data_IF_954254132426
#
_entry.id   IF_954254132426
#
_cell.length_a   1.000
_cell.length_b   1.000
_cell.length_c   1.000
_cell.angle_alpha   90.00
_cell.angle_beta   90.00
_cell.angle_gamma   90.00
#
_symmetry.space_group_name_H-M   'P 1'
#
loop_
_entity.id
_entity.type
_entity.pdbx_description
1 polymer ?
#
# COMPACT_ATOMS: atom_id res chain seq x y z
N UNK A 1 12.37 -9.04 22.36
CA UNK A 1 12.14 -7.68 21.27
C UNK A 1 10.05 -8.01 20.76
N UNK A 2 9.83 -6.74 20.22
CA UNK A 2 8.67 -6.59 19.89
C UNK A 2 8.31 -7.36 18.24
N UNK A 3 9.63 -7.97 17.55
CA UNK A 3 9.15 -8.07 16.53
C UNK A 3 8.40 -9.63 16.62
N UNK A 4 7.56 -9.59 15.44
CA UNK A 4 7.05 -10.86 15.29
C UNK A 4 5.68 -10.39 15.86
N UNK A 5 5.34 -9.54 16.48
CA UNK A 5 4.17 -9.20 17.90
C UNK A 5 3.13 -8.29 17.23
N UNK A 6 1.74 -8.33 17.28
CA UNK A 6 0.84 -7.89 16.92
C UNK A 6 0.92 -6.23 17.24
N UNK A 7 0.54 -5.69 16.13
CA UNK A 7 0.14 -3.80 15.93
C UNK A 7 -1.36 -4.38 16.20
N UNK A 8 -1.87 -4.06 16.92
CA UNK A 8 -3.32 -3.49 17.20
C UNK A 8 -4.11 -1.86 16.83
N UNK A 9 -5.95 -1.83 16.47
CA UNK A 9 -6.23 -0.65 16.68
C UNK A 9 -7.00 -0.53 17.66
N UNK A 10 -7.67 0.72 18.31
CA UNK A 10 -8.06 0.72 19.65
C UNK A 10 -9.57 -0.54 19.59
N UNK A 11 -10.27 -0.61 18.43
CA UNK A 11 -11.24 -1.59 18.12
C UNK A 11 -10.49 -3.03 18.70
N UNK A 12 -9.28 -3.44 18.92
CA UNK A 12 -9.06 -4.77 19.33
C UNK A 12 -8.71 -5.48 17.65
N UNK A 13 -8.96 -4.90 16.47
CA UNK A 13 -8.10 -5.26 15.06
C UNK A 13 -6.68 -5.53 14.91
N UNK A 14 -6.30 -6.25 14.62
CA UNK A 14 -4.76 -6.39 14.13
C UNK A 14 -4.89 -5.88 12.74
N UNK A 15 -3.88 -4.76 12.67
CA UNK A 15 -3.49 -3.85 11.45
C UNK A 15 -2.04 -4.01 10.78
N UNK A 16 -1.03 -4.59 11.55
CA UNK A 16 0.03 -5.18 11.18
C UNK A 16 0.49 -6.04 12.11
N UNK A 17 1.76 -6.59 11.44
CA UNK A 17 2.81 -7.02 12.23
C UNK A 17 4.17 -6.55 12.63
N UNK A 18 4.30 -6.04 14.20
CA UNK A 18 5.97 -5.39 13.92
C UNK A 18 7.41 -6.08 13.23
N UNK A 19 7.83 -5.36 13.14
CA UNK A 19 9.07 -6.04 12.00
C UNK A 19 9.97 -5.42 12.35
N UNK A 20 10.25 -4.14 12.27
CA UNK A 20 11.73 -3.09 12.85
C UNK A 20 11.29 -2.08 13.34
N UNK A 21 12.29 -1.43 13.69
CA UNK A 21 12.33 0.32 14.15
C UNK A 21 13.28 0.16 13.60
N UNK A 22 13.57 1.96 13.36
CA UNK A 22 14.56 3.13 13.07
C UNK A 22 15.64 2.75 14.64
N UNK A 23 16.63 2.98 14.54
CA UNK A 23 17.57 3.16 15.42
C UNK A 23 18.80 3.49 14.98
N UNK A 24 19.62 4.13 15.37
CA UNK A 24 21.14 4.97 15.57
C UNK A 24 21.93 3.74 16.58
N UNK A 25 21.06 3.76 17.88
CA UNK A 25 22.00 3.22 18.88
C UNK A 25 21.57 1.60 19.42
N UNK A 26 20.99 1.19 18.86
CA UNK A 26 19.74 -0.17 19.10
C UNK A 26 18.97 -0.25 19.66
N UNK A 27 18.30 1.19 20.37
CA UNK A 27 17.55 1.67 21.24
C UNK A 27 15.89 2.23 20.37
N UNK A 28 15.06 1.97 20.32
CA UNK A 28 13.83 2.71 19.49
C UNK A 28 13.99 4.42 20.17
N UNK A 29 13.92 5.24 18.67
CA UNK A 29 13.41 6.62 18.85
C UNK A 29 11.96 6.75 19.04
N UNK A 30 10.56 6.07 18.70
CA UNK A 30 9.85 5.66 18.67
C UNK A 30 9.67 5.67 16.60
N UNK A 31 9.95 5.56 16.37
CA UNK A 31 9.80 5.29 15.23
C UNK A 31 9.63 3.34 14.64
N UNK A 32 8.64 3.14 14.79
CA UNK A 32 8.14 1.54 14.21
C UNK A 32 7.81 0.96 12.79
N UNK A 33 8.26 0.01 12.43
CA UNK A 33 7.70 -0.76 11.04
C UNK A 33 7.15 -1.65 11.43
N UNK A 34 5.81 -1.92 10.94
CA UNK A 34 4.94 -3.46 10.64
C UNK A 34 4.70 -3.36 9.27
N UNK A 35 4.25 -4.72 9.18
CA UNK A 35 4.24 -5.25 7.86
C UNK A 35 2.59 -4.93 7.87
N UNK A 36 1.75 -4.64 6.74
CA UNK A 36 0.25 -4.99 7.20
C UNK A 36 -0.52 -5.85 6.91
N UNK A 37 -1.57 -6.00 8.25
CA UNK A 37 -2.18 -7.47 8.11
C UNK A 37 -2.87 -8.14 6.99
N UNK A 38 -3.19 -7.30 5.72
CA UNK A 38 -3.65 -7.59 4.66
C UNK A 38 -2.60 -8.29 3.82
N UNK A 39 -1.82 -8.09 3.65
CA UNK A 39 -0.36 -8.96 3.42
C UNK A 39 -0.01 -9.92 4.17
N UNK A 40 0.01 -10.32 5.38
CA UNK A 40 0.71 -11.38 6.33
C UNK A 40 -1.21 -12.16 5.98
N UNK A 41 -2.25 -11.74 5.80
CA UNK A 41 -3.07 -12.85 5.49
C UNK A 41 -3.14 -13.29 4.56
N UNK A 42 -2.76 -12.38 3.32
CA UNK A 42 -2.17 -13.28 1.93
C UNK A 42 -1.51 -14.51 1.93
N UNK A 43 -0.55 -14.03 3.15
CA UNK A 43 0.93 -14.93 3.24
C UNK A 43 0.38 -16.34 3.85
N UNK A 44 -0.41 -15.82 4.87
CA UNK A 44 -0.92 -16.66 5.54
C UNK A 44 -1.30 -17.89 4.73
N UNK A 45 -2.38 -17.63 3.99
CA UNK A 45 -3.51 -18.35 3.08
C UNK A 45 -2.77 -19.09 1.89
N UNK A 46 -1.88 -18.44 1.34
CA UNK A 46 -0.92 -19.30 0.59
C UNK A 46 0.14 -20.38 1.25
N UNK A 47 0.29 -20.33 2.18
CA UNK A 47 1.29 -21.00 3.31
C UNK A 47 0.39 -22.10 3.74
N UNK A 48 -0.75 -22.13 3.98
CA UNK A 48 -1.95 -22.79 4.81
C UNK A 48 -2.70 -23.89 3.63
N UNK A 49 -2.48 -23.00 2.04
CA UNK A 49 -3.02 -24.43 0.66
C UNK A 49 -1.54 -25.12 0.47
N UNK A 50 -0.46 -25.02 1.76
CA UNK A 50 0.73 -25.80 0.83
C UNK A 50 1.60 -25.25 0.29
N UNK A 51 1.41 -23.85 -0.51
CA UNK A 51 2.36 -23.14 -1.77
C UNK A 51 3.87 -22.93 -0.50
N UNK A 52 4.88 -23.20 -1.21
CA UNK A 52 6.35 -23.14 -1.18
C UNK A 52 6.86 -21.71 -1.32
N UNK A 53 5.95 -21.34 -2.08
CA UNK A 53 6.58 -19.48 -2.27
C UNK A 53 5.04 -18.73 -1.93
N UNK A 54 5.68 -17.33 -2.24
CA UNK A 54 3.95 -16.23 -2.11
C UNK A 54 4.32 -15.57 -3.57
N UNK A 55 3.38 -15.83 -4.53
CA UNK A 55 3.05 -14.91 -5.30
C UNK A 55 2.26 -12.81 -5.00
N UNK A 56 3.18 -12.42 -4.90
CA UNK A 56 3.05 -11.39 -4.90
C UNK A 56 1.87 -10.47 -6.00
N UNK A 57 0.56 -9.78 -4.95
CA UNK A 57 -0.26 -9.23 -6.54
C UNK A 57 0.73 -8.14 -6.99
N UNK A 58 0.18 -8.27 -8.54
CA UNK A 58 1.01 -7.24 -9.02
C UNK A 58 -0.20 -6.73 -10.05
N UNK A 59 -0.28 -5.22 -10.05
CA UNK A 59 -1.10 -4.85 -10.95
C UNK A 59 -1.17 -4.16 -12.12
N UNK A 60 0.22 -3.57 -12.34
CA UNK A 60 1.05 -3.46 -13.75
C UNK A 60 0.60 -2.05 -14.05
N UNK A 61 0.62 -1.13 -12.73
CA UNK A 61 0.36 0.03 -13.00
C UNK A 61 1.94 0.37 -12.08
N UNK A 62 2.36 1.69 -12.33
CA UNK A 62 3.27 2.49 -11.32
C UNK A 62 2.49 3.82 -11.00
N UNK A 63 2.78 4.37 -9.61
CA UNK A 63 1.80 5.49 -9.54
C UNK A 63 2.68 6.56 -8.30
N UNK A 64 2.57 7.87 -8.38
CA UNK A 64 3.29 8.69 -7.87
C UNK A 64 2.10 9.78 -7.22
N UNK A 65 3.13 10.44 -6.08
CA UNK A 65 2.24 11.34 -4.95
C UNK A 65 1.49 12.16 -6.16
N UNK A 66 0.24 12.60 -5.60
CA UNK A 66 -0.23 13.91 -6.36
C UNK A 66 0.24 15.04 -5.70
N UNK A 67 1.08 16.01 -5.98
CA UNK A 67 1.62 17.32 -5.49
C UNK A 67 0.63 18.67 -5.44
N UNK A 68 0.74 19.44 -5.21
CA UNK A 68 0.03 20.72 -5.34
C UNK A 68 -0.31 21.29 -6.83
N UNK A 69 0.55 21.19 -7.52
CA UNK A 69 1.46 21.42 -8.86
C UNK A 69 0.46 20.76 -9.62
N UNK A 70 0.31 18.97 -9.55
CA UNK A 70 -0.35 18.35 -10.20
C UNK A 70 -1.41 18.30 -9.82
N UNK A 71 -2.12 18.82 -8.92
CA UNK A 71 -3.55 18.40 -8.61
C UNK A 71 -4.26 20.10 -9.37
N UNK A 72 -3.27 20.92 -9.32
CA UNK A 72 -3.63 22.49 -10.29
C UNK A 72 -3.83 21.92 -11.64
N UNK A 73 -2.29 21.41 -12.22
CA UNK A 73 -2.93 21.10 -13.36
C UNK A 73 -3.72 20.30 -13.67
N UNK A 74 -4.20 19.35 -12.97
CA UNK A 74 -5.30 18.58 -13.33
C UNK A 74 -7.11 18.98 -12.95
N UNK A 75 -6.71 20.77 -12.28
CA UNK A 75 -8.05 21.40 -12.11
C UNK A 75 -8.61 20.21 -10.88
N UNK A 76 -8.18 19.75 -9.93
CA UNK A 76 -8.11 18.92 -8.73
C UNK A 76 -8.29 20.27 -7.13
N UNK A 77 -9.39 20.14 -6.82
CA UNK A 77 -9.73 21.16 -5.61
C UNK A 77 -8.23 20.66 -4.37
N UNK A 78 -8.21 19.42 -4.32
CA UNK A 78 -6.91 19.04 -3.04
C UNK A 78 -5.65 18.08 -4.13
N UNK A 79 -4.93 17.93 -3.26
CA UNK A 79 -3.74 17.20 -3.83
C UNK A 79 -3.89 15.71 -2.84
N UNK A 80 -4.91 15.14 -3.56
CA UNK A 80 -5.46 13.58 -2.88
C UNK A 80 -5.24 12.46 -3.93
N UNK A 81 -5.09 11.32 -3.53
CA UNK A 81 -4.81 10.32 -4.49
C UNK A 81 -3.37 9.57 -4.63
N UNK A 82 -3.71 8.80 -5.93
CA UNK A 82 -1.93 8.50 -6.36
C UNK A 82 -2.38 8.82 -8.00
N UNK A 83 -1.29 9.06 -8.19
CA UNK A 83 -1.70 9.44 -9.67
C UNK A 83 -0.48 8.29 -10.82
N UNK A 84 -1.20 7.86 -11.88
CA UNK A 84 -0.63 6.77 -12.37
C UNK A 84 0.11 7.34 -13.14
N UNK A 85 1.19 7.17 -13.29
CA UNK A 85 2.62 7.35 -13.99
C UNK A 85 2.90 6.61 -15.19
N UNK A 86 2.67 5.00 -15.17
CA UNK A 86 2.95 4.32 -16.01
C UNK A 86 2.52 2.96 -15.74
N UNK A 87 1.51 2.37 -17.02
CA UNK A 87 0.99 1.25 -16.48
C UNK A 87 1.62 -0.05 -18.01
N UNK A 88 1.51 -1.12 -17.56
CA UNK A 88 2.07 -1.75 -18.93
C UNK A 88 0.78 -2.31 -19.60
N UNK A 89 0.97 -2.01 -20.30
CA UNK A 89 -0.35 -2.45 -21.46
C UNK A 89 -0.39 -4.06 -21.88
N UNK A 90 0.33 -5.13 -21.02
CA UNK A 90 0.20 -6.09 -21.49
C UNK A 90 -0.37 -6.84 -20.10
N UNK A 91 -0.53 -5.84 -18.69
CA UNK A 91 -0.35 -6.33 -17.49
C UNK A 91 -1.94 -5.98 -17.31
N UNK A 92 -2.82 -6.74 -15.72
CA UNK A 92 -3.58 -6.03 -15.97
C UNK A 92 -4.44 -4.65 -15.67
N UNK A 93 -3.59 -3.35 -15.20
CA UNK A 93 -4.17 -2.21 -15.24
C UNK A 93 -4.36 -2.24 -16.48
N UNK A 94 -3.19 -2.52 -17.69
CA UNK A 94 -3.60 -2.36 -19.13
C UNK A 94 -4.54 -2.87 -19.72
N UNK A 95 -4.85 -3.91 -19.64
CA UNK A 95 -6.05 -4.62 -19.87
C UNK A 95 -7.56 -4.21 -19.20
N UNK A 96 -7.33 -3.84 -17.96
CA UNK A 96 -8.83 -2.42 -18.14
C UNK A 96 -8.70 -1.39 -18.13
N UNK A 97 -7.88 -0.74 -19.08
CA UNK A 97 -7.47 0.24 -19.69
C UNK A 97 -7.06 1.71 -19.03
N UNK A 98 -6.92 1.50 -17.79
CA UNK A 98 -6.37 2.16 -16.40
C UNK A 98 -4.54 3.11 -17.66
N UNK A 99 -4.79 4.50 -17.58
CA UNK A 99 -3.95 4.78 -18.38
C UNK A 99 -2.85 5.68 -17.25
N UNK A 100 -1.34 6.48 -18.15
CA UNK A 100 -1.06 7.68 -17.23
C UNK A 100 -1.79 9.00 -17.18
N UNK A 101 -2.08 9.49 -16.26
CA UNK A 101 -2.87 10.61 -15.84
C UNK A 101 -3.92 10.45 -15.66
N UNK A 102 -4.46 8.94 -14.93
CA UNK A 102 -5.39 8.71 -14.42
C UNK A 102 -4.97 9.39 -12.50
N UNK A 103 -6.08 9.43 -12.39
CA UNK A 103 -5.93 9.65 -10.42
C UNK A 103 -6.47 8.68 -9.92
N UNK A 104 -6.17 7.70 -9.18
CA UNK A 104 -6.77 6.78 -8.40
C UNK A 104 -7.12 7.73 -6.68
N UNK A 105 -8.62 7.65 -7.01
CA UNK A 105 -9.16 8.37 -5.66
C UNK A 105 -9.68 7.04 -4.47
N UNK A 106 -9.92 5.87 -4.89
CA UNK A 106 -10.32 5.01 -4.03
C UNK A 106 -10.34 3.81 -4.38
N UNK A 107 -9.92 3.05 -3.33
CA UNK A 107 -9.99 1.29 -3.67
C UNK A 107 -11.35 0.60 -2.65
N UNK A 108 -11.89 -0.39 -3.44
CA UNK A 108 -13.31 -1.16 -2.55
C UNK A 108 -13.81 -0.41 -1.77
N UNK A 109 -14.22 0.91 -2.59
CA UNK A 109 -15.08 1.96 -1.18
C UNK A 109 -14.52 2.74 -0.41
N UNK A 110 -12.99 2.53 -0.34
CA UNK A 110 -12.00 3.13 0.76
C UNK A 110 -11.18 4.39 0.34
N UNK A 111 -11.44 5.76 0.21
CA UNK A 111 -10.51 6.66 -0.08
C UNK A 111 -9.06 6.68 0.02
N UNK A 112 -8.60 6.79 -1.08
CA UNK A 112 -6.83 6.76 -0.85
C UNK A 112 -6.21 8.52 -0.45
N UNK A 113 -5.92 9.03 0.26
CA UNK A 113 -5.47 10.13 0.19
C UNK A 113 -4.22 10.11 -0.32
N UNK A 114 -3.36 9.59 -0.28
CA UNK A 114 -1.95 9.67 -0.56
C UNK A 114 -1.73 7.91 -1.15
N UNK A 115 -0.19 8.43 -1.91
CA UNK A 115 0.18 6.73 -2.49
C UNK A 115 0.14 6.28 -1.68
N UNK A 116 0.71 6.23 -0.55
CA UNK A 116 1.26 5.21 0.60
C UNK A 116 -0.32 5.16 1.23
N UNK A 117 -1.15 5.70 1.57
CA UNK A 117 -2.34 4.99 1.74
C UNK A 117 -3.09 3.87 0.07
N UNK A 118 -2.64 4.07 -0.35
CA UNK A 118 -2.83 3.44 -1.79
C UNK A 118 -1.72 2.33 -2.26
N UNK A 119 -0.55 1.84 -1.35
CA UNK A 119 -0.05 1.00 -0.76
C UNK A 119 -0.18 0.01 -0.44
N UNK A 120 -0.96 0.74 1.15
CA UNK A 120 -1.03 -0.20 2.06
C UNK A 120 -2.22 -0.83 2.05
N UNK A 121 -3.17 -0.53 0.85
CA UNK A 121 -4.47 -1.00 0.53
C UNK A 121 -4.03 -1.75 -0.70
N UNK A 122 -3.45 -2.08 -1.32
CA UNK A 122 -2.85 -3.07 -2.47
C UNK A 122 -2.20 -3.81 -1.39
N UNK A 123 -1.88 -3.70 -0.38
CA UNK A 123 -0.34 -4.91 0.12
C UNK A 123 -1.62 -6.05 1.02
#
# INVERSE_FOLDING_TARGET
GNSGGALINMGGQLVGINTAIYSRSGGSIGIGFAIPANMVRAFADAAKAGLDFFERPYVGAEFEAVTPQIAESLGMEKPTGALVSSVDAAGPAGKVGLKPGDVVLSLNNTPVESIEALDYRMA
#
